data_IF_913839601358
#
_entry.id   IF_913839601358
#
_cell.length_a   1.000
_cell.length_b   1.000
_cell.length_c   1.000
_cell.angle_alpha   90.00
_cell.angle_beta   90.00
_cell.angle_gamma   90.00
#
_symmetry.space_group_name_H-M   'P 1'
#
loop_
_entity.id
_entity.type
_entity.pdbx_description
1 polymer ?
#
# COMPACT_ATOMS: atom_id res chain seq x y z
N UNK A 1 -7.29 20.15 3.36
CA UNK A 1 -6.30 20.06 4.93
C UNK A 1 -7.02 18.60 5.33
N UNK A 2 -5.52 17.61 5.42
CA UNK A 2 -5.91 16.34 6.11
C UNK A 2 -5.92 16.74 7.40
N UNK A 3 -7.30 16.48 8.60
CA UNK A 3 -6.96 16.43 10.08
C UNK A 3 -6.61 15.10 10.70
N UNK A 4 -5.92 14.56 10.55
CA UNK A 4 -5.32 13.46 11.19
C UNK A 4 -5.45 13.59 12.73
N UNK A 5 -5.45 14.52 13.26
CA UNK A 5 -5.28 14.87 14.50
C UNK A 5 -6.81 14.26 15.36
N UNK A 6 -7.61 14.65 14.85
CA UNK A 6 -8.89 14.92 15.08
C UNK A 6 -9.89 13.49 14.87
N UNK A 7 -9.22 12.40 13.87
CA UNK A 7 -9.58 10.90 14.17
C UNK A 7 -8.59 10.45 14.68
N UNK A 8 -7.52 11.03 15.34
CA UNK A 8 -6.99 10.07 16.11
C UNK A 8 -7.62 10.93 18.01
N UNK A 9 -8.52 11.60 17.60
CA UNK A 9 -9.21 11.72 19.21
C UNK A 9 -10.25 10.77 19.71
N UNK A 10 -10.11 10.75 21.08
CA UNK A 10 -10.37 9.19 21.71
C UNK A 10 -11.73 9.09 21.19
N UNK A 11 -12.60 10.43 21.70
CA UNK A 11 -13.99 10.25 20.75
C UNK A 11 -14.29 9.86 19.67
N UNK A 12 -13.38 10.13 18.90
CA UNK A 12 -13.70 9.44 17.27
C UNK A 12 -13.63 7.83 17.31
N UNK A 13 -12.67 7.64 17.88
CA UNK A 13 -12.11 6.28 18.12
C UNK A 13 -13.11 5.62 19.04
N UNK A 14 -13.80 6.17 20.12
CA UNK A 14 -14.71 5.54 20.61
C UNK A 14 -15.72 5.49 19.95
N UNK A 15 -16.27 6.09 19.39
CA UNK A 15 -17.61 5.99 18.34
C UNK A 15 -17.22 5.20 17.19
N UNK A 16 -16.14 4.96 16.30
CA UNK A 16 -15.91 4.07 15.44
C UNK A 16 -16.08 2.87 15.91
N UNK A 17 -15.18 2.42 17.58
CA UNK A 17 -14.87 1.50 18.14
C UNK A 17 -16.42 0.84 18.16
N UNK A 18 -17.56 1.75 18.80
CA UNK A 18 -19.36 1.33 18.98
C UNK A 18 -19.82 0.90 17.81
N UNK A 19 -19.52 1.63 16.91
CA UNK A 19 -20.17 1.45 15.24
C UNK A 19 -19.46 -0.31 15.13
N UNK A 20 -18.25 -0.18 15.08
CA UNK A 20 -17.86 -1.63 14.77
C UNK A 20 -18.35 -2.95 15.55
N UNK A 21 -18.70 -2.73 16.85
CA UNK A 21 -18.95 -3.50 17.63
C UNK A 21 -20.15 -4.03 17.63
N UNK A 22 -21.44 -2.70 17.42
CA UNK A 22 -22.83 -2.81 17.13
C UNK A 22 -23.10 -3.88 16.48
N UNK A 23 -22.09 -3.59 15.01
CA UNK A 23 -22.71 -4.49 14.01
C UNK A 23 -22.11 -4.76 12.82
N UNK A 24 -20.93 -3.57 12.78
CA UNK A 24 -19.99 -4.15 11.44
C UNK A 24 -18.89 -5.20 11.75
N UNK A 25 -18.71 -5.79 12.80
CA UNK A 25 -18.02 -6.94 13.10
C UNK A 25 -18.86 -7.82 12.31
N UNK A 26 -19.93 -8.36 12.74
CA UNK A 26 -20.84 -9.39 12.35
C UNK A 26 -21.34 -9.16 11.15
N UNK A 27 -21.67 -7.78 9.91
CA UNK A 27 -21.56 -7.89 8.85
C UNK A 27 -20.49 -8.50 8.10
N UNK A 28 -19.37 -7.96 8.60
CA UNK A 28 -18.10 -8.18 8.09
C UNK A 28 -17.88 -9.18 8.31
N UNK A 29 -17.65 -10.15 9.23
CA UNK A 29 -17.13 -11.70 9.23
C UNK A 29 -17.41 -12.40 8.70
N UNK A 30 -19.75 -12.13 8.63
CA UNK A 30 -20.19 -13.28 7.54
C UNK A 30 -19.88 -13.00 6.15
N UNK A 31 -19.67 -12.15 5.48
CA UNK A 31 -18.93 -11.74 4.19
C UNK A 31 -17.98 -11.99 4.10
N UNK A 32 -16.99 -12.01 4.95
CA UNK A 32 -15.44 -13.32 5.00
C UNK A 32 -15.45 -14.45 4.97
N UNK A 33 -16.33 -14.91 5.50
CA UNK A 33 -16.96 -16.14 6.07
C UNK A 33 -17.72 -16.46 4.40
N UNK A 34 -18.54 -16.26 3.58
CA UNK A 34 -18.78 -16.35 2.42
C UNK A 34 -18.06 -16.59 1.66
N UNK A 35 -17.12 -15.51 1.28
CA UNK A 35 -15.73 -15.66 0.82
C UNK A 35 -14.96 -16.21 0.86
N UNK A 36 -14.56 -16.74 2.08
CA UNK A 36 -14.03 -17.94 2.29
C UNK A 36 -14.32 -19.10 2.30
N UNK A 37 -15.72 -19.78 2.17
CA UNK A 37 -16.46 -20.72 1.41
C UNK A 37 -16.14 -20.72 -0.06
N UNK A 38 -16.87 -19.34 -0.85
CA UNK A 38 -16.58 -19.39 -2.01
C UNK A 38 -14.67 -19.26 -2.39
N UNK A 39 -14.26 -18.65 -2.15
CA UNK A 39 -12.70 -19.15 -1.93
C UNK A 39 -12.07 -20.62 -2.08
N UNK A 40 -12.91 -21.71 -1.13
CA UNK A 40 -12.12 -22.99 -0.73
C UNK A 40 -12.95 -23.83 -1.70
N UNK A 41 -14.13 -23.35 -2.29
CA UNK A 41 -14.69 -24.35 -3.10
C UNK A 41 -13.82 -23.89 -4.63
N UNK A 42 -13.64 -22.75 -4.93
CA UNK A 42 -12.99 -22.31 -6.02
C UNK A 42 -11.21 -22.70 -6.14
N UNK A 43 -10.38 -23.18 -5.26
CA UNK A 43 -9.43 -23.60 -4.74
C UNK A 43 -9.76 -24.67 -4.83
N UNK A 44 -10.46 -25.89 -4.03
CA UNK A 44 -10.71 -27.13 -4.45
C UNK A 44 -10.91 -27.79 -5.69
N UNK A 45 -12.36 -26.46 -6.05
CA UNK A 45 -12.46 -26.56 -7.65
C UNK A 45 -10.75 -26.99 -8.56
N UNK A 46 -10.09 -25.91 -8.66
CA UNK A 46 -8.54 -26.15 -9.38
C UNK A 46 -7.85 -26.82 -9.40
N UNK A 47 -7.38 -27.69 -8.04
CA UNK A 47 -7.20 -28.80 -7.61
C UNK A 47 -7.82 -29.92 -8.08
N UNK A 48 -8.87 -30.35 -7.81
CA UNK A 48 -9.25 -31.23 -8.37
C UNK A 48 -9.78 -31.56 -9.83
N UNK A 49 -9.34 -30.45 -10.28
CA UNK A 49 -9.81 -30.58 -11.76
C UNK A 49 -8.43 -30.91 -12.82
N UNK A 50 -7.86 -32.11 -13.40
CA UNK A 50 -6.76 -32.11 -13.74
C UNK A 50 -6.57 -31.39 -15.56
N UNK A 51 -5.99 -30.68 -15.77
CA UNK A 51 -5.44 -30.27 -17.26
C UNK A 51 -5.07 -31.20 -18.10
N UNK A 52 -5.68 -30.56 -19.16
CA UNK A 52 -5.64 -31.85 -20.38
C UNK A 52 -4.38 -32.53 -20.76
N UNK A 53 -3.34 -31.71 -20.59
CA UNK A 53 -2.36 -32.26 -20.94
C UNK A 53 -1.70 -33.45 -20.11
N UNK A 54 -1.83 -33.51 -18.76
CA UNK A 54 -1.93 -34.70 -18.09
C UNK A 54 -2.24 -36.21 -18.18
N UNK A 55 -3.44 -36.13 -19.11
CA UNK A 55 -3.89 -37.46 -19.98
C UNK A 55 -3.12 -38.01 -21.43
N UNK A 56 -2.80 -36.94 -22.27
CA UNK A 56 -1.88 -37.19 -23.50
C UNK A 56 -0.68 -36.38 -23.52
N UNK A 57 -0.03 -36.06 -22.29
CA UNK A 57 1.41 -35.18 -22.64
C UNK A 57 2.79 -36.12 -22.65
N UNK A 58 2.39 -37.16 -22.05
CA UNK A 58 3.20 -38.30 -21.59
C UNK A 58 3.06 -39.57 -22.35
N UNK A 59 2.41 -38.85 -23.60
CA UNK A 59 1.84 -40.48 -24.94
C UNK A 59 1.39 -39.45 -25.89
N UNK A 60 2.04 -38.61 -26.56
CA UNK A 60 1.76 -37.73 -28.23
C UNK A 60 2.00 -38.66 -29.04
N UNK A 61 2.69 -39.54 -29.41
CA UNK A 61 2.93 -40.42 -30.55
C UNK A 61 1.77 -41.27 -30.10
N UNK A 62 1.90 -42.19 -29.22
CA UNK A 62 1.05 -43.30 -28.66
C UNK A 62 -0.50 -43.17 -29.40
N UNK A 63 -1.22 -41.70 -28.36
CA UNK A 63 -2.97 -41.60 -29.20
C UNK A 63 -3.07 -40.86 -30.39
N UNK A 64 -1.79 -40.56 -31.13
CA UNK A 64 -2.18 -39.48 -32.63
C UNK A 64 -2.77 -38.01 -31.91
N UNK A 65 -2.09 -37.02 -31.49
CA UNK A 65 -2.60 -36.25 -30.21
C UNK A 65 -1.26 -35.05 -30.45
N UNK A 66 -1.92 -33.86 -30.48
CA UNK A 66 -1.28 -32.84 -30.46
C UNK A 66 -1.24 -31.55 -29.56
N UNK A 67 -0.31 -31.09 -29.15
CA UNK A 67 -0.26 -29.89 -27.78
C UNK A 67 -0.70 -29.00 -27.96
N UNK A 68 -1.47 -28.56 -29.04
CA UNK A 68 -1.85 -27.61 -29.91
C UNK A 68 -3.35 -27.68 -30.32
N UNK A 69 -3.65 -28.85 -30.25
CA UNK A 69 -5.12 -29.42 -31.30
C UNK A 69 -6.12 -28.33 -30.68
N UNK A 70 -7.18 -27.78 -31.43
CA UNK A 70 -8.62 -26.87 -31.01
C UNK A 70 -9.33 -27.99 -30.46
N UNK A 71 -9.69 -29.62 -30.74
CA UNK A 71 -10.57 -30.31 -29.79
C UNK A 71 -9.82 -31.44 -28.74
N UNK A 72 -9.40 -30.51 -27.62
CA UNK A 72 -8.45 -30.88 -26.36
C UNK A 72 -9.49 -32.08 -25.88
N UNK A 73 -10.80 -31.65 -25.63
CA UNK A 73 -11.75 -32.39 -24.69
C UNK A 73 -11.66 -33.72 -26.02
N UNK A 74 -11.52 -34.05 -26.77
CA UNK A 74 -11.97 -35.02 -27.84
C UNK A 74 -10.53 -35.78 -27.37
N UNK A 75 -9.37 -35.34 -27.74
CA UNK A 75 -8.12 -35.73 -27.37
C UNK A 75 -8.42 -36.20 -26.03
N UNK A 76 -8.59 -35.83 -25.01
CA UNK A 76 -8.42 -36.47 -24.01
C UNK A 76 -9.37 -37.40 -23.84
N UNK A 77 -10.55 -37.75 -24.58
CA UNK A 77 -11.52 -39.30 -24.83
C UNK A 77 -10.88 -40.08 -25.27
N UNK A 78 -9.71 -39.71 -26.41
CA UNK A 78 -8.81 -40.89 -27.05
C UNK A 78 -8.20 -41.94 -26.47
N UNK A 79 -7.33 -40.34 -25.06
CA UNK A 79 -6.64 -41.19 -24.63
C UNK A 79 -7.15 -41.59 -23.37
N UNK A 80 -8.04 -41.24 -23.14
CA UNK A 80 -8.53 -42.21 -21.66
C UNK A 80 -10.10 -42.37 -21.93
N UNK A 81 -10.53 -43.14 -22.31
CA UNK A 81 -12.04 -43.62 -23.15
C UNK A 81 -13.07 -43.85 -21.79
N UNK A 82 -13.73 -43.02 -21.66
CA UNK A 82 -14.83 -43.40 -20.11
C UNK A 82 -14.46 -42.38 -18.97
N UNK A 83 -13.50 -41.62 -19.06
CA UNK A 83 -13.19 -40.53 -18.07
C UNK A 83 -14.46 -39.68 -17.33
N UNK A 84 -14.50 -39.93 -16.14
CA UNK A 84 -15.75 -38.78 -15.68
C UNK A 84 -15.00 -38.58 -14.22
N UNK A 85 -15.25 -37.32 -14.35
CA UNK A 85 -14.40 -36.40 -13.08
C UNK A 85 -14.99 -37.03 -11.95
N UNK A 86 -14.02 -36.65 -11.23
CA UNK A 86 -14.68 -37.56 -9.55
C UNK A 86 -15.84 -36.00 -9.31
N UNK A 87 -16.48 -36.68 -8.48
CA UNK A 87 -17.59 -35.77 -7.47
C UNK A 87 -17.14 -34.55 -6.77
N UNK A 88 -15.89 -34.69 -6.64
CA UNK A 88 -15.71 -33.40 -5.72
C UNK A 88 -15.94 -31.68 -6.26
N UNK A 89 -15.16 -31.36 -7.70
CA UNK A 89 -15.46 -30.69 -8.50
C UNK A 89 -16.79 -30.48 -8.62
N UNK A 90 -17.60 -31.12 -9.11
CA UNK A 90 -19.15 -31.01 -9.10
C UNK A 90 -19.65 -30.44 -7.93
N UNK A 91 -19.31 -30.80 -6.57
CA UNK A 91 -20.10 -30.66 -5.68
C UNK A 91 -19.34 -28.70 -5.68
N UNK A 92 -18.19 -28.56 -5.64
CA UNK A 92 -17.61 -27.19 -5.90
C UNK A 92 -18.60 -26.46 -6.89
N UNK A 93 -18.86 -26.87 -7.91
CA UNK A 93 -19.80 -25.97 -8.91
C UNK A 93 -21.22 -25.54 -7.97
N UNK A 94 -21.70 -26.62 -7.56
CA UNK A 94 -22.78 -25.92 -6.54
C UNK A 94 -22.62 -24.90 -5.80
N UNK A 95 -21.57 -24.72 -4.98
CA UNK A 95 -20.99 -23.77 -4.41
C UNK A 95 -20.44 -22.37 -5.10
N UNK A 96 -19.73 -22.47 -5.70
CA UNK A 96 -19.59 -21.29 -6.87
C UNK A 96 -20.09 -20.37 -7.55
N UNK A 97 -21.08 -21.26 -8.60
CA UNK A 97 -22.25 -20.36 -9.01
C UNK A 97 -22.98 -19.39 -8.38
N UNK A 98 -23.68 -20.63 -7.56
CA UNK A 98 -25.03 -19.14 -6.71
C UNK A 98 -24.06 -18.43 -5.56
N UNK A 99 -23.19 -18.24 -5.16
CA UNK A 99 -22.33 -17.50 -4.35
C UNK A 99 -21.84 -16.54 -5.50
N UNK A 100 -20.85 -16.91 -6.50
CA UNK A 100 -20.45 -15.76 -7.40
C UNK A 100 -21.81 -15.11 -7.93
N UNK A 101 -23.02 -15.54 -8.20
CA UNK A 101 -23.73 -14.46 -8.70
C UNK A 101 -24.68 -13.91 -7.44
N UNK A 102 -24.67 -14.12 -6.47
CA UNK A 102 -24.89 -13.73 -5.07
C UNK A 102 -24.25 -12.49 -5.04
N UNK A 103 -22.57 -12.89 -5.15
CA UNK A 103 -21.89 -11.31 -4.98
C UNK A 103 -21.89 -10.62 -6.03
N UNK A 104 -22.16 -11.17 -7.33
CA UNK A 104 -22.33 -9.87 -8.40
C UNK A 104 -23.39 -9.42 -8.22
N UNK A 105 -24.43 -9.73 -7.35
CA UNK A 105 -25.48 -8.99 -7.44
C UNK A 105 -25.43 -7.75 -6.40
N UNK A 106 -24.62 -8.34 -5.31
CA UNK A 106 -24.54 -7.19 -4.54
C UNK A 106 -23.32 -6.18 -5.10
N UNK A 107 -22.46 -6.21 -6.10
CA UNK A 107 -22.07 -5.52 -6.38
C UNK A 107 -22.67 -4.45 -7.64
N UNK A 108 -23.98 -5.41 -8.12
CA UNK A 108 -24.85 -4.39 -8.74
C UNK A 108 -25.52 -3.52 -7.92
N UNK A 109 -26.12 -3.76 -6.80
CA UNK A 109 -26.32 -2.90 -6.10
C UNK A 109 -25.83 -2.31 -5.51
N UNK A 110 -24.76 -2.20 -5.06
CA UNK A 110 -23.35 -1.04 -4.67
C UNK A 110 -23.31 0.19 -5.72
N UNK A 111 -23.20 -0.47 -7.68
CA UNK A 111 -23.09 0.27 -8.35
C UNK A 111 -24.37 1.57 -8.39
N UNK A 112 -25.47 0.64 -8.33
CA UNK A 112 -26.87 1.50 -8.23
C UNK A 112 -26.87 3.20 -6.81
N UNK A 113 -25.96 2.65 -6.04
CA UNK A 113 -26.54 3.63 -4.74
C UNK A 113 -25.10 4.37 -4.95
N UNK A 114 -23.83 3.90 -5.37
CA UNK A 114 -22.57 5.03 -5.41
C UNK A 114 -22.35 5.29 -7.02
N UNK A 115 -22.87 4.94 -8.04
CA UNK A 115 -22.69 5.29 -9.44
C UNK A 115 -21.29 5.72 -9.39
N UNK A 116 -20.95 6.63 -10.59
CA UNK A 116 -19.55 7.33 -10.47
C UNK A 116 -18.34 6.93 -9.64
N UNK A 117 -18.75 7.16 -8.24
CA UNK A 117 -17.91 7.07 -7.08
C UNK A 117 -17.58 5.76 -6.92
N UNK A 118 -18.54 4.94 -7.88
CA UNK A 118 -17.91 3.03 -6.99
C UNK A 118 -16.64 2.94 -8.28
N UNK A 119 -16.35 3.03 -8.88
CA UNK A 119 -15.44 2.88 -10.24
C UNK A 119 -14.13 2.78 -9.32
N UNK A 120 -13.40 2.10 -8.56
CA UNK A 120 -12.88 1.94 -7.69
C UNK A 120 -11.46 0.23 -8.38
N UNK A 121 -10.52 0.40 -8.18
CA UNK A 121 -9.41 -0.43 -8.22
C UNK A 121 -10.37 -1.63 -7.71
N UNK A 122 -10.61 -1.72 -6.18
CA UNK A 122 -10.90 -2.83 -5.31
C UNK A 122 -12.04 -3.16 -5.95
N UNK A 123 -13.34 -2.42 -6.77
CA UNK A 123 -14.50 -3.00 -7.05
C UNK A 123 -14.31 -3.42 -8.41
N UNK A 124 -13.38 -3.41 -9.07
CA UNK A 124 -13.05 -4.22 -9.96
C UNK A 124 -12.47 -4.91 -10.19
N UNK A 125 -11.49 -5.77 -9.19
CA UNK A 125 -11.03 -6.44 -8.75
C UNK A 125 -12.12 -7.77 -8.16
N UNK A 126 -13.16 -7.43 -7.85
CA UNK A 126 -14.25 -8.05 -7.23
C UNK A 126 -14.88 -8.50 -8.21
N UNK A 127 -15.51 -7.78 -9.22
CA UNK A 127 -15.70 -7.88 -10.32
C UNK A 127 -15.35 -8.74 -10.96
N UNK A 128 -14.07 -8.95 -11.32
CA UNK A 128 -13.58 -9.73 -12.06
C UNK A 128 -13.15 -10.96 -11.52
N UNK A 129 -13.11 -11.52 -10.24
CA UNK A 129 -13.03 -12.87 -9.48
C UNK A 129 -14.59 -13.47 -9.78
N UNK A 130 -15.31 -12.84 -9.44
CA UNK A 130 -16.54 -13.59 -9.94
C UNK A 130 -16.57 -13.69 -11.70
N UNK A 131 -16.94 -12.85 -12.16
CA UNK A 131 -16.51 -13.04 -13.04
C UNK A 131 -15.57 -13.94 -13.54
N UNK A 132 -14.10 -14.49 -13.72
CA UNK A 132 -13.29 -15.31 -14.13
C UNK A 132 -13.48 -16.57 -13.82
N UNK A 133 -14.27 -16.80 -12.19
CA UNK A 133 -14.52 -18.12 -11.40
C UNK A 133 -16.05 -18.97 -12.06
N UNK A 134 -16.74 -17.55 -12.45
CA UNK A 134 -17.81 -18.54 -13.10
C UNK A 134 -17.68 -18.80 -14.70
N UNK A 135 -16.93 -17.65 -15.49
CA UNK A 135 -16.48 -18.93 -16.82
C UNK A 135 -15.62 -19.67 -16.61
N UNK A 136 -14.61 -19.66 -15.70
CA UNK A 136 -13.76 -21.22 -15.63
C UNK A 136 -15.04 -22.27 -15.66
N UNK A 137 -16.12 -22.38 -14.37
CA UNK A 137 -16.73 -23.23 -14.34
C UNK A 137 -17.78 -23.76 -15.07
N UNK A 138 -18.28 -22.75 -16.29
CA UNK A 138 -19.51 -23.16 -17.05
C UNK A 138 -18.68 -23.47 -17.99
N UNK A 139 -19.59 -24.91 -18.26
CA UNK A 139 -19.43 -25.57 -19.35
C UNK A 139 -20.23 -25.47 -20.54
N UNK A 140 -19.27 -25.07 -21.98
CA UNK A 140 -19.25 -24.32 -23.05
C UNK A 140 -19.81 -25.63 -24.06
N UNK A 141 -19.06 -26.60 -24.17
CA UNK A 141 -19.86 -27.59 -24.98
C UNK A 141 -19.84 -28.82 -24.31
N UNK A 142 -20.71 -29.73 -25.26
CA UNK A 142 -21.27 -30.70 -24.71
C UNK A 142 -20.13 -31.89 -24.07
N UNK A 143 -18.87 -32.28 -24.77
CA UNK A 143 -18.06 -32.72 -24.49
C UNK A 143 -17.54 -32.45 -22.66
N UNK A 144 -17.91 -31.24 -22.09
CA UNK A 144 -17.24 -30.87 -21.27
C UNK A 144 -18.12 -30.93 -20.18
N UNK A 145 -19.41 -31.13 -20.66
CA UNK A 145 -20.95 -31.28 -19.89
C UNK A 145 -20.44 -32.44 -19.54
N UNK A 146 -20.29 -33.74 -20.03
CA UNK A 146 -19.95 -34.83 -19.96
C UNK A 146 -18.75 -35.65 -19.42
N UNK A 147 -17.26 -35.09 -19.27
CA UNK A 147 -16.53 -35.08 -18.82
C UNK A 147 -15.58 -34.31 -17.85
N UNK A 148 -16.28 -32.77 -17.68
CA UNK A 148 -16.08 -31.93 -16.63
C UNK A 148 -14.72 -31.55 -17.19
N UNK A 149 -14.09 -31.69 -18.67
CA UNK A 149 -12.55 -30.93 -18.87
C UNK A 149 -12.69 -29.33 -19.10
N UNK A 150 -12.05 -28.71 -18.90
CA UNK A 150 -11.76 -27.76 -19.35
C UNK A 150 -10.61 -27.30 -20.69
N UNK A 151 -11.24 -26.26 -21.33
CA UNK A 151 -10.27 -25.91 -22.23
C UNK A 151 -8.88 -25.05 -21.98
N UNK A 152 -8.15 -25.04 -22.74
CA UNK A 152 -6.81 -24.35 -22.53
C UNK A 152 -7.17 -23.16 -22.26
N UNK A 153 -7.87 -22.01 -23.34
CA UNK A 153 -8.27 -20.89 -22.64
C UNK A 153 -8.81 -20.37 -20.92
N UNK A 154 -9.93 -21.30 -21.22
CA UNK A 154 -10.52 -21.62 -19.36
C UNK A 154 -9.83 -21.72 -18.62
N UNK A 155 -8.85 -22.76 -18.53
CA UNK A 155 -7.86 -22.74 -18.02
C UNK A 155 -6.81 -22.26 -17.78
N UNK A 156 -6.51 -21.34 -18.44
CA UNK A 156 -5.32 -19.97 -18.64
C UNK A 156 -6.51 -19.07 -17.36
N UNK A 157 -7.29 -18.58 -17.85
CA UNK A 157 -8.78 -17.54 -17.07
C UNK A 157 -8.85 -17.66 -15.64
N UNK A 158 -9.25 -19.65 -15.90
CA UNK A 158 -9.17 -19.87 -13.85
C UNK A 158 -7.53 -20.09 -13.21
N UNK A 159 -6.72 -19.97 -13.81
CA UNK A 159 -5.22 -19.90 -13.23
C UNK A 159 -5.33 -18.69 -12.49
N UNK A 160 -5.53 -17.58 -13.41
CA UNK A 160 -5.74 -16.18 -13.54
C UNK A 160 -6.79 -15.44 -12.06
N UNK A 161 -7.87 -16.43 -12.44
CA UNK A 161 -8.57 -16.01 -11.49
C UNK A 161 -8.52 -16.59 -10.18
N UNK A 162 -7.93 -17.47 -10.25
CA UNK A 162 -7.50 -18.09 -8.56
C UNK A 162 -6.37 -17.54 -7.93
N UNK A 163 -5.20 -16.72 -8.72
CA UNK A 163 -4.61 -15.84 -8.00
C UNK A 163 -5.37 -14.49 -7.87
N UNK A 164 -6.28 -14.07 -8.67
CA UNK A 164 -6.99 -13.06 -8.13
C UNK A 164 -7.28 -12.77 -6.80
N UNK A 165 -7.93 -13.68 -6.97
CA UNK A 165 -8.53 -14.12 -5.56
C UNK A 165 -8.23 -14.56 -3.92
N UNK A 166 -6.88 -14.90 -4.32
CA UNK A 166 -6.38 -14.55 -3.22
C UNK A 166 -5.47 -13.88 -3.10
N UNK A 167 -5.48 -13.11 -3.72
CA UNK A 167 -4.71 -11.62 -3.90
C UNK A 167 -5.96 -10.74 -2.90
N UNK A 168 -6.79 -10.93 -3.78
CA UNK A 168 -8.33 -10.09 -3.35
C UNK A 168 -8.59 -10.23 -1.49
N UNK A 169 -8.57 -11.66 -1.16
CA UNK A 169 -8.62 -12.30 0.22
C UNK A 169 -7.60 -11.32 1.02
N UNK A 170 -5.98 -10.46 0.80
CA UNK A 170 -5.68 -9.87 1.48
C UNK A 170 -5.71 -7.87 1.24
N UNK A 171 -7.02 -8.04 0.46
CA UNK A 171 -7.68 -6.64 0.33
C UNK A 171 -8.82 -6.87 1.86
N UNK A 172 -9.29 -8.03 1.81
CA UNK A 172 -10.44 -8.15 3.23
C UNK A 172 -9.45 -7.98 3.85
N UNK A 173 -8.49 -8.70 4.15
CA UNK A 173 -7.55 -8.55 5.42
C UNK A 173 -7.50 -7.54 6.28
N UNK A 174 -7.71 -6.16 4.95
CA UNK A 174 -7.44 -4.58 5.39
C UNK A 174 -8.43 -4.25 6.52
N UNK A 175 -9.66 -4.48 6.34
CA UNK A 175 -10.53 -4.27 7.26
C UNK A 175 -10.36 -4.64 8.58
N UNK A 176 -9.95 -5.74 8.69
CA UNK A 176 -9.17 -6.32 10.52
C UNK A 176 -8.61 -5.25 11.46
N UNK A 177 -9.23 -5.23 12.16
CA UNK A 177 -8.48 -4.27 13.20
C UNK A 177 -6.73 -5.05 13.66
N UNK A 178 -6.01 -5.86 13.56
CA UNK A 178 -5.21 -6.05 14.06
C UNK A 178 -4.19 -7.07 12.76
N UNK A 179 -4.70 -7.21 11.42
CA UNK A 179 -3.66 -7.45 10.56
C UNK A 179 -3.81 -6.42 9.73
N UNK A 180 -5.10 -5.66 9.48
CA UNK A 180 -5.29 -4.66 8.20
C UNK A 180 -4.39 -3.52 8.90
N UNK A 181 -4.16 -2.98 9.16
CA UNK A 181 -2.59 -2.37 9.15
C UNK A 181 -1.18 -2.48 8.77
N UNK A 182 -0.58 -4.33 8.56
CA UNK A 182 0.03 -4.50 8.16
C UNK A 182 0.02 -4.72 6.12
N UNK A 183 -1.74 -4.85 6.08
CA UNK A 183 -1.81 -4.79 4.78
C UNK A 183 -2.11 -3.04 4.28
N UNK A 184 -2.53 -2.18 4.87
CA UNK A 184 -2.48 -1.12 4.53
C UNK A 184 -0.87 -0.59 3.87
N UNK A 185 -0.08 -0.76 5.39
CA UNK A 185 0.96 -0.45 5.11
C UNK A 185 1.43 -0.99 3.44
N UNK A 186 1.42 -2.59 3.44
CA UNK A 186 2.05 -3.04 1.95
C UNK A 186 1.59 -2.38 0.93
N UNK A 187 0.57 -2.42 1.06
CA UNK A 187 0.19 -1.53 -0.13
C UNK A 187 0.24 -0.11 -0.32
N UNK A 188 0.44 0.78 0.55
CA UNK A 188 1.30 2.12 0.18
C UNK A 188 2.25 2.07 -0.24
N UNK A 189 3.06 1.28 0.67
CA UNK A 189 5.02 0.79 -0.10
C UNK A 189 4.13 0.21 -1.38
N UNK A 190 3.69 -0.31 -2.04
CA UNK A 190 3.58 -1.25 -3.22
C UNK A 190 3.21 0.13 -4.03
N UNK A 191 2.23 1.28 -3.68
CA UNK A 191 1.92 1.89 -4.22
C UNK A 191 3.29 3.36 -4.21
N UNK A 192 3.97 3.60 -3.63
CA UNK A 192 4.83 4.24 -3.87
C UNK A 192 6.01 3.72 -4.32
N UNK A 193 6.38 2.39 -4.74
CA UNK A 193 7.03 1.25 -4.93
C UNK A 193 6.79 1.77 -6.74
N UNK A 194 5.22 0.99 -6.73
CA UNK A 194 5.01 1.47 -8.61
C UNK A 194 5.11 2.49 -8.78
N UNK A 195 5.36 3.99 -8.36
CA UNK A 195 5.22 5.26 -9.21
C UNK A 195 6.74 5.30 -9.19
N UNK A 196 7.98 4.87 -8.33
CA UNK A 196 8.85 4.37 -8.67
C UNK A 196 9.74 4.14 -9.91
N UNK A 197 8.98 2.82 -9.91
CA UNK A 197 9.35 1.56 -10.68
C UNK A 197 9.09 2.00 -12.54
N UNK A 198 8.39 3.28 -12.38
CA UNK A 198 8.20 3.19 -14.09
C UNK A 198 9.91 4.24 -14.59
N UNK A 199 9.90 4.57 -13.82
CA UNK A 199 11.60 5.32 -14.13
C UNK A 199 12.49 3.80 -14.32
N UNK A 200 12.78 3.02 -13.11
CA UNK A 200 13.29 1.58 -13.38
C UNK A 200 12.61 0.78 -14.89
N UNK A 201 11.68 0.88 -15.17
CA UNK A 201 11.14 0.05 -16.08
C UNK A 201 11.99 0.57 -17.73
N UNK A 202 11.90 1.74 -17.44
CA UNK A 202 12.94 2.47 -19.00
C UNK A 202 14.32 1.83 -19.09
N UNK A 203 15.09 1.35 -18.46
CA UNK A 203 16.07 0.95 -17.80
C UNK A 203 16.00 -0.59 -18.42
N UNK A 204 15.10 -1.31 -17.33
CA UNK A 204 14.65 -2.56 -17.65
C UNK A 204 14.35 -2.84 -19.66
N UNK A 205 13.69 -2.18 -20.06
CA UNK A 205 13.33 -1.79 -21.62
C UNK A 205 15.06 -1.93 -22.52
N UNK A 206 15.72 -1.17 -21.88
CA UNK A 206 17.02 -0.92 -22.69
C UNK A 206 17.66 -1.73 -22.88
N UNK A 207 18.19 -2.15 -21.20
CA UNK A 207 18.96 -3.45 -20.94
C UNK A 207 18.25 -4.53 -21.68
N UNK A 208 16.97 -4.98 -22.11
CA UNK A 208 16.53 -6.43 -22.23
C UNK A 208 16.18 -5.77 -24.05
N UNK A 209 16.16 -4.79 -24.64
CA UNK A 209 16.36 -4.24 -26.04
C UNK A 209 17.79 -4.86 -26.31
N UNK A 210 18.88 -4.64 -25.88
CA UNK A 210 20.08 -4.85 -25.72
C UNK A 210 20.83 -6.35 -26.05
N UNK A 211 20.59 -6.82 -25.00
CA UNK A 211 20.25 -8.45 -24.75
C UNK A 211 19.93 -9.16 -25.61
N UNK A 212 18.40 -9.01 -25.75
CA UNK A 212 17.70 -9.17 -27.11
C UNK A 212 18.52 -9.65 -29.08
N UNK A 213 19.16 -8.41 -29.10
CA UNK A 213 20.52 -8.10 -30.47
C UNK A 213 21.13 -8.51 -29.97
N UNK A 214 22.03 -8.63 -29.05
CA UNK A 214 23.23 -9.41 -28.47
C UNK A 214 23.18 -11.30 -28.54
N UNK A 215 21.94 -10.96 -27.83
CA UNK A 215 22.35 -13.19 -27.61
C UNK A 215 20.38 -13.66 -28.10
N UNK A 216 19.84 -13.08 -29.44
CA UNK A 216 18.91 -14.02 -29.82
C UNK A 216 19.01 -14.77 -29.84
N UNK A 217 20.08 -15.73 -30.69
CA UNK A 217 20.34 -16.99 -30.67
C UNK A 217 20.04 -18.16 -29.48
N UNK A 218 20.29 -17.53 -28.21
CA UNK A 218 20.00 -18.19 -27.23
C UNK A 218 18.38 -18.27 -26.88
N UNK A 219 17.71 -19.31 -25.96
CA UNK A 219 16.27 -19.73 -26.25
C UNK A 219 15.59 -18.68 -25.19
N UNK A 220 16.65 -18.27 -24.16
CA UNK A 220 15.83 -17.28 -23.14
C UNK A 220 15.97 -15.91 -24.11
N UNK A 221 16.32 -15.42 -24.81
CA UNK A 221 16.80 -14.46 -25.27
C UNK A 221 15.70 -14.01 -27.00
N UNK A 222 15.83 -15.75 -27.15
CA UNK A 222 15.00 -15.78 -28.61
C UNK A 222 13.33 -14.75 -29.03
N UNK A 223 12.97 -14.18 -27.61
CA UNK A 223 11.58 -13.58 -28.28
C UNK A 223 11.76 -12.36 -27.37
N UNK A 224 11.12 -10.82 -27.73
CA UNK A 224 11.53 -9.65 -26.80
C UNK A 224 10.94 -10.03 -25.67
N UNK A 225 9.30 -10.80 -25.44
CA UNK A 225 8.76 -11.21 -24.28
C UNK A 225 9.86 -11.46 -22.97
N UNK A 226 10.18 -13.16 -24.30
CA UNK A 226 11.10 -14.00 -23.18
C UNK A 226 12.42 -12.91 -22.67
N UNK A 227 12.88 -12.04 -23.06
CA UNK A 227 13.97 -11.64 -22.94
C UNK A 227 13.58 -10.35 -21.71
N UNK A 228 12.56 -9.62 -22.28
CA UNK A 228 12.13 -8.81 -20.98
C UNK A 228 12.01 -9.25 -19.72
N UNK A 229 11.09 -10.45 -19.84
CA UNK A 229 11.49 -11.66 -18.43
C UNK A 229 12.42 -11.86 -17.97
N UNK A 230 12.98 -12.38 -18.72
CA UNK A 230 14.69 -12.91 -18.46
C UNK A 230 15.49 -11.54 -17.70
N UNK A 231 15.16 -10.41 -18.22
CA UNK A 231 15.74 -9.60 -17.52
C UNK A 231 15.32 -8.75 -16.41
N UNK A 232 13.91 -8.84 -16.58
CA UNK A 232 13.28 -8.23 -15.10
C UNK A 232 13.62 -9.56 -13.67
N UNK A 233 13.74 -10.92 -13.94
CA UNK A 233 14.34 -11.97 -13.46
C UNK A 233 15.83 -11.60 -13.01
N UNK A 234 16.58 -10.86 -14.09
CA UNK A 234 18.31 -10.87 -13.70
C UNK A 234 18.22 -9.45 -12.73
N UNK A 235 16.97 -8.07 -12.76
CA UNK A 235 16.84 -7.25 -11.74
C UNK A 235 17.03 -7.32 -10.52
N UNK A 236 16.49 -8.80 -10.21
CA UNK A 236 16.33 -9.24 -8.60
C UNK A 236 17.52 -10.03 -8.21
N UNK A 237 18.38 -10.54 -9.19
CA UNK A 237 20.01 -11.02 -8.98
C UNK A 237 19.97 -12.11 -9.17
N UNK A 238 18.79 -12.31 -10.04
CA UNK A 238 18.95 -14.38 -10.71
C UNK A 238 19.74 -13.89 -11.63
N UNK A 239 21.09 -13.74 -11.89
CA UNK A 239 22.12 -13.71 -13.52
C UNK A 239 21.87 -14.83 -14.06
N UNK A 240 22.08 -16.03 -13.43
CA UNK A 240 22.55 -17.06 -14.37
C UNK A 240 23.65 -17.66 -15.21
N UNK A 241 24.95 -16.54 -14.64
CA UNK A 241 25.96 -16.31 -15.68
C UNK A 241 26.31 -17.90 -16.57
N UNK A 242 26.63 -18.86 -15.58
CA UNK A 242 27.00 -20.01 -16.34
C UNK A 242 25.87 -20.63 -17.44
N UNK A 243 24.43 -20.35 -17.69
CA UNK A 243 23.95 -20.65 -18.65
C UNK A 243 23.99 -19.45 -19.81
N UNK A 244 24.13 -18.69 -19.75
CA UNK A 244 24.55 -17.51 -20.72
C UNK A 244 25.96 -17.56 -21.35
N UNK A 245 27.22 -17.69 -20.63
CA UNK A 245 28.35 -17.48 -21.02
C UNK A 245 29.12 -18.42 -21.13
N UNK A 246 29.07 -19.52 -19.85
CA UNK A 246 29.78 -20.57 -19.97
C UNK A 246 29.53 -21.56 -20.36
N UNK A 247 28.21 -22.05 -20.99
CA UNK A 247 27.73 -23.27 -21.66
C UNK A 247 28.08 -23.24 -22.93
N UNK A 248 28.90 -21.85 -23.69
CA UNK A 248 30.16 -22.90 -24.99
C UNK A 248 31.17 -23.19 -24.55
N UNK A 249 31.57 -23.29 -23.56
CA UNK A 249 32.51 -23.80 -23.50
C UNK A 249 32.47 -25.42 -23.09
N UNK A 250 31.42 -26.05 -22.67
CA UNK A 250 30.94 -27.29 -22.30
C UNK A 250 31.26 -28.20 -23.60
N UNK A 251 31.73 -28.90 -23.65
CA UNK A 251 32.09 -30.07 -24.69
C UNK A 251 30.48 -30.65 -25.56
N UNK A 252 29.72 -30.40 -25.04
CA UNK A 252 28.45 -31.18 -25.97
C UNK A 252 27.79 -30.30 -26.23
N UNK A 253 28.09 -28.54 -26.22
CA UNK A 253 27.67 -27.70 -26.48
C UNK A 253 28.43 -26.90 -27.39
N UNK A 254 29.55 -27.43 -27.92
CA UNK A 254 30.60 -26.26 -28.70
C UNK A 254 30.26 -26.24 -29.79
N UNK A 255 29.29 -27.15 -30.57
CA UNK A 255 28.59 -27.02 -31.53
C UNK A 255 27.28 -26.54 -31.83
N UNK A 256 26.48 -25.72 -30.55
CA UNK A 256 24.81 -25.69 -30.05
C UNK A 256 25.26 -24.08 -30.65
N UNK A 257 24.61 -23.85 -31.83
CA UNK A 257 24.48 -22.21 -31.83
C UNK A 257 23.81 -21.64 -31.03
N UNK A 258 22.85 -22.27 -30.34
CA UNK A 258 22.29 -21.74 -28.96
C UNK A 258 22.90 -21.37 -27.24
N UNK A 259 23.84 -22.14 -27.82
CA UNK A 259 24.95 -21.76 -26.20
C UNK A 259 26.20 -21.18 -26.68
N UNK A 260 26.61 -20.52 -28.00
CA UNK A 260 27.32 -19.72 -28.53
C UNK A 260 27.32 -17.67 -28.36
N UNK A 261 28.25 -17.73 -27.42
CA UNK A 261 28.38 -15.83 -27.51
C UNK A 261 28.65 -15.22 -28.47
N UNK A 262 28.17 -14.64 -29.76
CA UNK A 262 28.68 -14.34 -30.88
C UNK A 262 29.39 -12.76 -30.80
N UNK A 263 29.01 -11.93 -29.67
CA UNK A 263 29.16 -11.08 -29.56
C UNK A 263 30.01 -10.94 -28.29
N UNK A 264 30.89 -11.40 -27.72
CA UNK A 264 31.63 -11.45 -26.62
C UNK A 264 31.88 -10.75 -25.73
N UNK A 265 32.51 -9.33 -26.47
CA UNK A 265 33.55 -8.06 -25.94
C UNK A 265 31.87 -7.49 -25.39
N UNK A 266 30.85 -6.74 -26.56
CA UNK A 266 30.28 -6.49 -26.07
C UNK A 266 29.05 -6.70 -25.35
N UNK A 267 28.59 -8.16 -24.90
CA UNK A 267 28.30 -8.56 -24.44
C UNK A 267 28.22 -8.92 -22.84
N UNK A 268 29.63 -9.09 -22.75
CA UNK A 268 30.79 -9.40 -21.22
C UNK A 268 30.41 -7.48 -21.12
N UNK A 269 30.80 -6.70 -21.70
CA UNK A 269 30.80 -4.87 -21.05
C UNK A 269 29.68 -4.41 -21.02
N UNK A 270 27.68 -5.09 -21.66
CA UNK A 270 26.78 -4.70 -21.41
C UNK A 270 26.63 -4.93 -19.93
N UNK A 271 27.03 -6.20 -19.69
CA UNK A 271 26.37 -7.40 -18.57
C UNK A 271 27.04 -7.05 -17.23
N UNK A 272 28.75 -6.79 -17.42
CA UNK A 272 28.94 -6.21 -16.14
C UNK A 272 28.34 -3.89 -16.16
N UNK A 273 28.31 -3.92 -17.17
CA UNK A 273 27.13 -2.18 -16.75
C UNK A 273 25.99 -2.44 -15.95
N UNK A 274 25.21 -3.34 -16.95
CA UNK A 274 24.20 -4.22 -16.36
C UNK A 274 24.18 -4.61 -14.20
N UNK A 275 24.82 -5.31 -13.88
CA UNK A 275 25.08 -6.03 -12.88
C UNK A 275 25.35 -4.08 -11.98
N UNK A 276 26.21 -3.42 -12.82
CA UNK A 276 26.35 -2.20 -11.61
C UNK A 276 25.01 -1.55 -11.71
N UNK A 277 24.21 -1.17 -12.54
CA UNK A 277 23.40 -0.09 -12.75
C UNK A 277 22.30 -0.78 -12.04
N UNK A 278 21.75 -2.61 -12.60
CA UNK A 278 20.87 -2.62 -11.78
C UNK A 278 21.18 -3.34 -10.44
N UNK A 279 21.99 -4.11 -10.02
CA UNK A 279 21.96 -4.56 -8.93
C UNK A 279 22.61 -4.56 -7.72
N UNK A 280 23.23 -3.31 -8.15
CA UNK A 280 24.27 -2.59 -7.04
C UNK A 280 23.37 -1.01 -7.01
N UNK A 281 22.81 -0.41 -7.90
CA UNK A 281 22.44 1.15 -7.71
C UNK A 281 21.09 0.54 -7.38
N UNK A 282 19.97 0.27 -8.09
CA UNK A 282 18.91 0.50 -8.48
C UNK A 282 18.29 -0.78 -7.58
N UNK A 283 19.07 -1.91 -6.64
CA UNK A 283 18.15 -2.77 -5.76
C UNK A 283 18.19 -1.88 -4.37
N UNK A 284 19.89 -1.32 -4.40
CA UNK A 284 19.62 -0.53 -3.30
C UNK A 284 18.92 0.33 -2.76
N UNK A 285 19.01 1.47 -3.84
CA UNK A 285 17.64 2.09 -4.01
C UNK A 285 16.53 2.07 -3.99
N UNK A 286 16.04 1.08 -4.14
CA UNK A 286 14.83 0.18 -4.09
C UNK A 286 14.18 -0.06 -2.69
N UNK A 287 15.69 -0.72 -2.01
CA UNK A 287 15.33 -0.79 0.05
C UNK A 287 15.44 0.49 0.03
N UNK A 288 16.60 1.25 -0.23
CA UNK A 288 16.36 2.40 0.77
C UNK A 288 14.86 3.19 0.64
N UNK A 289 14.24 3.47 -0.33
CA UNK A 289 13.14 3.80 -0.31
C UNK A 289 11.50 3.05 0.03
N UNK A 290 12.40 1.99 0.32
CA UNK A 290 11.24 0.96 1.13
C UNK A 290 11.36 1.26 2.54
N UNK A 291 12.19 1.44 2.98
CA UNK A 291 12.69 1.65 4.24
C UNK A 291 12.21 2.94 4.96
N UNK A 292 12.47 3.92 4.61
CA UNK A 292 12.02 5.61 4.96
C UNK A 292 10.42 5.16 4.44
N UNK A 293 9.63 4.88 3.67
CA UNK A 293 8.41 4.75 3.75
C UNK A 293 8.01 4.20 4.58
N UNK A 294 8.29 3.20 5.25
CA UNK A 294 7.47 1.93 6.01
C UNK A 294 7.90 2.93 7.39
N UNK A 295 8.23 3.66 7.93
CA UNK A 295 8.61 4.25 8.93
C UNK A 295 7.60 5.59 9.08
N UNK A 296 7.30 6.02 8.31
CA UNK A 296 6.19 7.23 7.59
C UNK A 296 4.67 6.72 7.46
N UNK A 297 4.80 5.57 7.42
CA UNK A 297 3.19 5.21 7.20
C UNK A 297 2.61 4.27 8.62
N UNK A 298 3.82 3.61 9.28
CA UNK A 298 3.44 3.02 11.09
C UNK A 298 2.46 3.75 11.42
N UNK A 299 2.83 5.50 11.70
CA UNK A 299 2.08 6.09 12.37
C UNK A 299 0.67 6.23 11.96
N UNK A 300 0.46 6.62 10.61
CA UNK A 300 -0.93 6.43 9.78
C UNK A 300 -1.57 5.35 9.47
N UNK A 301 -1.33 3.74 9.73
CA UNK A 301 -1.76 3.22 9.06
C UNK A 301 -2.70 2.36 10.42
N UNK A 302 -2.28 2.73 11.75
CA UNK A 302 -3.36 2.65 12.48
C UNK A 302 -4.51 3.46 12.49
N UNK A 303 -4.89 4.69 12.19
CA UNK A 303 -6.06 5.41 11.89
C UNK A 303 -7.27 4.55 10.41
N UNK A 304 -5.58 4.75 9.17
CA UNK A 304 -6.47 4.86 7.94
C UNK A 304 -7.46 3.41 8.30
N UNK A 305 -6.76 2.17 8.91
CA UNK A 305 -7.32 0.76 9.03
C UNK A 305 -8.49 0.78 9.57
N UNK A 306 -8.79 1.31 10.71
CA UNK A 306 -10.07 1.81 11.49
C UNK A 306 -10.88 2.30 10.80
N UNK A 307 -10.71 3.63 10.00
CA UNK A 307 -11.40 4.56 9.45
C UNK A 307 -12.12 3.34 8.09
N UNK A 308 -11.35 2.89 7.64
CA UNK A 308 -11.79 2.34 6.56
C UNK A 308 -12.87 1.29 6.86
N UNK A 309 -12.82 0.28 8.00
CA UNK A 309 -13.56 -0.88 8.76
C UNK A 309 -14.92 -0.19 8.97
N UNK A 310 -15.11 1.07 9.00
CA UNK A 310 -16.14 1.50 9.80
C UNK A 310 -17.10 2.26 8.59
N UNK A 311 -16.53 3.11 7.64
CA UNK A 311 -16.71 4.07 6.78
C UNK A 311 -17.42 2.87 6.09
N UNK A 312 -16.95 1.81 5.43
CA UNK A 312 -17.83 0.74 4.38
C UNK A 312 -18.64 -0.15 4.78
N UNK A 313 -18.42 -0.36 6.20
CA UNK A 313 -19.77 -1.54 6.49
C UNK A 313 -21.29 -0.39 6.37
N UNK A 314 -21.33 1.51 7.18
CA UNK A 314 -22.07 1.66 6.99
C UNK A 314 -22.50 2.20 5.61
N UNK A 315 -21.85 2.47 4.27
CA UNK A 315 -21.91 2.59 3.44
C UNK A 315 -22.94 1.64 2.54
N UNK A 316 -23.12 0.21 2.94
CA UNK A 316 -23.67 -1.10 3.01
C UNK A 316 -25.20 -0.87 3.64
N UNK A 317 -25.20 -0.74 4.40
CA UNK A 317 -26.46 -0.45 5.32
C UNK A 317 -27.43 0.39 5.42
N UNK A 318 -28.63 0.18 5.06
CA UNK A 318 -30.08 0.74 5.10
C UNK A 318 -29.83 1.41 5.87
N UNK A 319 -30.34 3.30 5.63
CA UNK A 319 -30.43 4.03 6.43
C UNK A 319 -31.51 3.62 8.23
N UNK A 320 -32.69 3.12 7.34
CA UNK A 320 -33.19 2.43 8.70
C UNK A 320 -32.41 1.56 9.82
N UNK A 321 -31.68 0.62 9.09
CA UNK A 321 -31.20 0.12 10.33
C UNK A 321 -29.73 0.99 10.79
N UNK A 322 -28.97 1.66 10.43
CA UNK A 322 -27.86 2.31 11.05
C UNK A 322 -28.47 3.77 11.63
N UNK A 323 -29.59 4.13 11.65
CA UNK A 323 -30.81 4.80 12.68
C UNK A 323 -31.03 4.39 13.64
N UNK A 324 -31.04 2.81 13.77
CA UNK A 324 -31.28 2.13 15.23
C UNK A 324 -30.30 2.17 16.36
N UNK A 325 -29.09 2.15 15.26
CA UNK A 325 -27.44 2.18 16.35
C UNK A 325 -26.88 3.32 16.75
N UNK A 326 -27.70 4.50 16.46
CA UNK A 326 -26.99 6.05 16.89
C UNK A 326 -26.95 6.14 18.65
N UNK A 327 -25.86 6.09 19.04
CA UNK A 327 -25.65 6.20 20.20
C UNK A 327 -25.34 7.92 20.52
N UNK A 328 -25.80 8.13 21.13
CA UNK A 328 -25.55 9.73 21.51
C UNK A 328 -24.95 9.84 23.09
N UNK A 329 -24.44 9.10 23.62
CA UNK A 329 -23.52 9.12 24.65
C UNK A 329 -23.22 7.69 25.42
N UNK A 330 -22.15 7.47 26.24
CA UNK A 330 -21.51 6.06 26.25
C UNK A 330 -20.65 6.45 27.62
N UNK A 331 -21.20 5.45 28.38
CA UNK A 331 -20.63 5.57 29.84
C UNK A 331 -19.45 4.77 30.19
N UNK A 332 -18.31 5.48 30.45
CA UNK A 332 -17.11 4.20 30.07
C UNK A 332 -15.94 4.46 31.26
N UNK A 333 -15.64 2.90 32.38
CA UNK A 333 -15.34 2.50 33.50
C UNK A 333 -14.13 2.14 33.28
N UNK A 334 -13.16 2.97 33.41
CA UNK A 334 -11.51 2.89 33.04
C UNK A 334 -11.19 1.86 34.04
N UNK A 335 -11.50 1.18 35.54
CA UNK A 335 -11.74 -0.12 35.88
C UNK A 335 -12.44 -0.96 35.76
N UNK A 336 -13.15 -2.17 34.98
CA UNK A 336 -14.08 -2.61 35.18
C UNK A 336 -13.78 -3.89 35.76
N UNK A 337 -15.35 -3.61 36.71
CA UNK A 337 -14.94 -5.26 37.45
C UNK A 337 -14.75 -6.48 37.07
N UNK A 338 -13.92 -7.13 37.59
CA UNK A 338 -13.16 -8.33 37.12
C UNK A 338 -13.87 -9.34 36.91
N UNK A 339 -15.08 -9.01 36.34
CA UNK A 339 -15.97 -11.18 36.49
C UNK A 339 -15.99 -11.20 35.32
N UNK A 340 -15.53 -10.65 34.07
CA UNK A 340 -16.00 -10.88 32.76
C UNK A 340 -14.11 -11.70 32.23
N UNK A 341 -14.53 -13.52 32.47
CA UNK A 341 -13.73 -14.14 32.27
C UNK A 341 -14.54 -14.89 30.40
N UNK A 342 -13.77 -14.00 29.51
CA UNK A 342 -14.54 -13.82 28.02
C UNK A 342 -13.03 -14.57 27.59
N UNK A 343 -13.61 -15.46 27.09
CA UNK A 343 -12.51 -16.87 26.04
C UNK A 343 -11.22 -16.31 25.29
N UNK A 344 -11.05 -16.80 24.63
CA UNK A 344 -9.55 -16.44 23.84
C UNK A 344 -10.00 -15.82 22.44
N UNK A 345 -11.41 -16.37 21.93
CA UNK A 345 -11.99 -16.04 20.71
C UNK A 345 -12.14 -14.29 20.66
N UNK A 346 -13.29 -14.47 22.30
CA UNK A 346 -13.34 -12.44 22.27
C UNK A 346 -12.01 -11.80 22.38
N UNK A 347 -11.08 -12.49 22.79
CA UNK A 347 -9.83 -11.65 23.11
C UNK A 347 -9.16 -10.99 22.43
N UNK A 348 -9.22 -11.98 20.83
CA UNK A 348 -8.87 -11.68 19.57
C UNK A 348 -9.35 -10.84 18.90
N UNK A 349 -10.65 -11.18 18.90
CA UNK A 349 -11.96 -10.38 18.49
C UNK A 349 -11.59 -9.01 18.41
N UNK A 350 -11.90 -8.80 20.47
CA UNK A 350 -12.27 -7.13 20.84
C UNK A 350 -10.52 -7.06 21.21
N UNK A 351 -10.59 -5.95 20.53
CA UNK A 351 -9.22 -5.32 21.08
C UNK A 351 -9.80 -5.00 22.60
N UNK A 352 -8.97 -4.57 23.57
CA UNK A 352 -8.92 -4.41 24.80
C UNK A 352 -9.42 -2.70 24.58
N UNK A 353 -9.79 -2.08 25.75
CA UNK A 353 -10.03 -0.58 25.71
C UNK A 353 -8.80 0.40 25.91
N UNK A 354 -8.05 1.26 25.10
CA UNK A 354 -7.18 1.81 25.35
C UNK A 354 -6.69 1.49 26.55
N UNK A 355 -5.66 1.40 27.29
CA UNK A 355 -5.26 1.50 28.54
C UNK A 355 -4.97 2.84 28.83
N UNK A 356 -5.26 3.35 30.44
CA UNK A 356 -5.50 4.74 30.78
C UNK A 356 -4.11 5.37 30.14
N UNK A 357 -3.05 4.73 30.62
CA UNK A 357 -2.24 5.60 29.68
C UNK A 357 -1.99 5.67 28.32
N UNK A 358 -2.81 5.06 27.42
CA UNK A 358 -2.78 5.22 25.90
C UNK A 358 -3.33 5.99 26.04
N UNK A 359 -5.11 6.26 27.12
CA UNK A 359 -6.04 7.75 26.89
C UNK A 359 -5.52 8.44 27.28
N UNK A 360 -4.83 8.60 28.32
CA UNK A 360 -4.11 9.83 28.82
C UNK A 360 -3.13 10.19 27.60
N UNK A 361 -2.03 9.60 26.61
CA UNK A 361 -1.51 9.92 25.45
C UNK A 361 -2.32 10.31 24.50
N UNK A 362 -3.20 10.28 23.95
CA UNK A 362 -3.98 10.22 23.19
C UNK A 362 -4.53 11.52 23.34
N UNK A 363 -5.01 11.98 24.80
CA UNK A 363 -5.73 13.36 25.21
C UNK A 363 -4.59 14.32 25.09
N UNK A 364 -3.37 14.11 26.10
CA UNK A 364 -2.51 14.87 25.51
C UNK A 364 -0.99 14.28 25.05
N UNK A 365 -0.63 14.17 23.98
CA UNK A 365 0.01 13.80 23.28
C UNK A 365 1.22 14.13 23.77
N UNK A 366 2.52 13.12 23.88
CA UNK A 366 3.83 13.61 24.72
C UNK A 366 4.26 14.27 22.95
N UNK A 367 4.74 15.46 23.21
CA UNK A 367 4.62 16.69 21.44
C UNK A 367 6.11 16.12 20.82
N UNK A 368 6.48 15.59 19.56
CA UNK A 368 7.33 15.00 18.91
C UNK A 368 8.72 15.98 19.46
N UNK A 369 9.93 15.59 19.60
CA UNK A 369 11.07 16.78 19.88
C UNK A 369 10.86 17.88 18.73
N UNK A 370 10.49 18.07 17.47
CA UNK A 370 10.51 19.00 16.52
C UNK A 370 9.66 19.98 17.18
N UNK A 371 8.09 19.12 17.36
CA UNK A 371 7.35 19.93 17.93
C UNK A 371 7.50 20.73 19.32
N UNK A 372 7.90 20.18 20.48
CA UNK A 372 8.75 21.02 21.52
C UNK A 372 9.14 21.89 21.18
N UNK A 373 10.33 21.73 19.98
CA UNK A 373 11.63 22.83 19.30
C UNK A 373 10.00 24.24 18.81
N UNK A 374 9.32 23.99 18.25
CA UNK A 374 8.16 24.74 17.59
C UNK A 374 7.64 25.67 18.50
N UNK A 375 7.03 24.49 19.77
CA UNK A 375 6.52 25.20 21.10
C UNK A 375 7.58 26.33 21.39
N UNK A 376 8.58 26.01 21.59
CA UNK A 376 9.89 27.12 22.28
C UNK A 376 10.05 28.20 21.86
N UNK A 377 10.09 27.98 20.33
CA UNK A 377 10.09 28.81 19.61
C UNK A 377 9.16 29.67 19.72
N UNK A 378 7.99 29.38 19.43
CA UNK A 378 6.53 30.03 19.56
C UNK A 378 6.35 30.87 21.15
N UNK A 379 6.72 30.34 21.74
CA UNK A 379 6.96 30.41 23.68
C UNK A 379 8.06 31.71 23.86
N UNK A 380 9.51 31.61 23.17
CA UNK A 380 10.07 32.43 22.87
C UNK A 380 9.96 33.83 22.20
N UNK A 381 9.34 33.32 20.81
CA UNK A 381 8.74 34.93 20.32
C UNK A 381 7.60 35.44 20.65
N UNK A 382 7.13 34.76 21.49
CA UNK A 382 5.95 35.66 22.40
C UNK A 382 6.85 36.38 23.58
N UNK A 383 7.52 36.02 24.26
CA UNK A 383 8.68 36.43 25.57
C UNK A 383 9.55 37.42 24.63
N UNK A 384 9.89 37.68 23.66
CA UNK A 384 10.83 38.70 22.66
C UNK A 384 10.46 39.99 22.47
N UNK A 385 8.83 39.38 22.03
CA UNK A 385 7.82 40.26 21.93
C UNK A 385 7.05 41.28 23.30
N UNK A 386 7.23 40.57 24.47
CA UNK A 386 7.09 41.06 25.70
C UNK A 386 8.19 41.78 26.59
N UNK A 387 9.48 41.17 26.19
CA UNK A 387 10.86 41.89 26.21
C UNK A 387 10.89 43.67 25.45
N UNK A 388 10.56 43.52 23.95
CA UNK A 388 10.71 44.50 23.17
C UNK A 388 9.72 45.64 23.50
N UNK A 389 8.68 45.48 24.04
CA UNK A 389 7.79 45.97 24.47
C UNK A 389 8.28 46.58 26.48
N UNK A 390 8.61 45.76 27.09
CA UNK A 390 9.43 46.42 28.35
C UNK A 390 10.68 47.05 28.14
N UNK A 391 11.63 46.63 26.97
CA UNK A 391 12.56 47.71 26.41
C UNK A 391 12.48 49.17 25.93
N UNK A 392 11.44 49.42 25.49
CA UNK A 392 10.62 50.32 24.61
C UNK A 392 10.13 51.15 26.09
N UNK A 393 9.74 50.39 26.98
CA UNK A 393 9.16 51.17 28.18
C UNK A 393 10.86 51.89 28.76
N UNK A 394 11.50 51.22 29.12
CA UNK A 394 13.05 51.20 29.65
C UNK A 394 13.29 52.26 28.89
N UNK A 395 13.08 52.81 27.47
CA UNK A 395 14.10 53.85 26.64
C UNK A 395 13.26 54.83 27.11
N UNK A 396 11.83 54.79 27.27
CA UNK A 396 10.96 56.02 27.70
C UNK A 396 11.50 56.69 29.01
N UNK A 397 11.35 55.58 30.02
CA UNK A 397 11.65 56.53 31.45
C UNK A 397 13.09 57.06 31.19
N UNK A 398 14.16 56.13 30.71
CA UNK A 398 15.41 56.90 30.12
C UNK A 398 15.69 58.42 30.00
N UNK A 399 14.92 58.28 28.58
CA UNK A 399 14.58 59.85 28.68
C UNK A 399 14.12 60.53 29.07
N UNK A 400 12.97 60.38 29.68
CA UNK A 400 11.85 61.21 30.81
C UNK A 400 13.23 61.17 31.94
N UNK A 401 14.40 60.51 32.56
CA UNK A 401 15.00 61.04 33.53
C UNK A 401 16.22 61.69 32.91
N UNK A 402 16.73 61.32 31.63
CA UNK A 402 17.79 62.48 31.04
C UNK A 402 16.82 63.86 31.02
N UNK A 403 15.53 64.16 30.38
CA UNK A 403 14.83 65.47 30.41
C UNK A 403 14.90 66.22 31.62
N UNK A 404 14.57 65.07 32.71
CA UNK A 404 14.46 65.61 34.04
C UNK A 404 15.90 66.29 35.00
N UNK A 405 17.17 65.60 34.52
CA UNK A 405 18.57 65.91 34.51
C UNK A 405 18.97 67.22 33.85
N UNK A 406 18.44 67.45 32.65
CA UNK A 406 18.95 68.59 32.03
C UNK A 406 17.84 69.76 32.33
N UNK A 407 16.85 69.53 32.73
CA UNK A 407 16.39 70.96 33.72
C UNK A 407 16.72 71.20 34.68
N UNK A 408 17.25 70.13 35.76
CA UNK A 408 17.51 70.67 36.92
C UNK A 408 19.25 70.95 37.20
N UNK A 409 20.18 70.62 36.11
CA UNK A 409 21.43 71.25 35.46
C UNK A 409 20.89 72.60 35.07
N UNK A 410 20.17 73.09 34.42
CA UNK A 410 19.45 74.28 33.61
C UNK A 410 19.21 75.37 35.13
N UNK A 411 19.02 74.54 36.04
CA UNK A 411 18.08 75.87 37.16
C UNK A 411 19.01 75.65 38.01
N UNK A 412 20.67 75.08 37.97
CA UNK A 412 21.21 75.07 38.97
C UNK A 412 22.54 75.63 38.17
N UNK A 413 22.10 76.31 37.14
CA UNK A 413 23.04 77.68 36.99
C UNK A 413 24.67 77.11 36.59
N UNK A 414 24.79 75.74 36.07
CA UNK A 414 26.32 75.57 35.70
C UNK A 414 26.62 76.01 34.62
N UNK A 415 27.56 76.56 34.63
CA UNK A 415 28.00 77.02 33.33
C UNK A 415 27.80 76.24 31.55
N UNK A 416 27.53 76.87 30.95
CA UNK A 416 27.47 76.38 29.38
C UNK A 416 28.49 76.17 28.60
N UNK A 417 28.98 75.03 29.26
CA UNK A 417 30.08 73.81 28.55
C UNK A 417 29.98 72.85 28.00
N UNK A 418 29.19 72.71 29.00
CA UNK A 418 28.81 70.95 29.17
C UNK A 418 27.40 70.94 27.73
N UNK A 419 26.64 71.62 27.85
CA UNK A 419 25.41 71.40 27.19
C UNK A 419 25.65 71.28 25.62
N UNK A 420 27.21 71.72 24.86
CA UNK A 420 27.52 71.73 23.61
C UNK A 420 27.46 70.89 23.07
N UNK A 421 28.09 69.16 24.34
CA UNK A 421 28.48 68.11 24.09
C UNK A 421 27.44 67.12 23.68
N UNK A 422 26.07 67.56 24.72
CA UNK A 422 24.94 66.55 24.55
C UNK A 422 24.12 66.82 22.96
N UNK A 423 24.40 67.92 22.38
CA UNK A 423 23.44 68.39 21.17
C UNK A 423 23.50 67.92 20.12
N UNK A 424 24.14 66.22 20.14
CA UNK A 424 24.25 66.12 18.63
C UNK A 424 23.18 65.40 18.89
N UNK A 425 22.56 65.48 17.86
CA UNK A 425 21.40 65.54 16.99
C UNK A 425 20.77 63.96 17.14
N UNK A 426 19.59 63.98 17.89
CA UNK A 426 18.80 62.65 17.33
C UNK A 426 18.22 62.15 15.79
N UNK A 427 19.75 60.86 15.92
CA UNK A 427 19.73 60.40 14.57
C UNK A 427 18.09 59.58 13.87
N UNK A 428 17.97 60.06 13.11
CA UNK A 428 16.86 59.71 12.04
C UNK A 428 16.52 58.31 12.60
N UNK A 429 15.35 58.19 13.26
CA UNK A 429 14.54 57.32 13.74
C UNK A 429 13.89 55.74 12.82
N UNK A 430 14.09 56.12 11.58
CA UNK A 430 14.10 55.55 10.41
C UNK A 430 15.51 54.49 10.25
N UNK A 431 16.51 54.58 10.12
CA UNK A 431 17.78 54.18 9.73
C UNK A 431 17.97 52.67 11.16
N UNK A 432 17.65 52.81 12.10
CA UNK A 432 18.06 52.18 13.72
C UNK A 432 16.88 50.79 13.17
N UNK A 433 15.55 51.08 13.14
CA UNK A 433 14.66 50.49 12.73
C UNK A 433 15.09 49.71 11.67
N UNK A 434 15.09 49.90 10.75
CA UNK A 434 15.71 48.99 9.52
C UNK A 434 16.86 48.19 9.67
N UNK A 435 17.93 48.57 10.37
CA UNK A 435 19.29 47.76 10.79
C UNK A 435 18.90 46.46 11.91
N UNK A 436 18.10 46.90 12.80
CA UNK A 436 17.54 45.83 13.71
C UNK A 436 16.85 44.97 12.66
N UNK A 437 15.52 45.35 11.69
CA UNK A 437 15.21 44.68 10.97
C UNK A 437 16.09 43.40 9.98
N UNK A 438 17.21 44.43 9.86
CA UNK A 438 18.21 43.41 8.98
C UNK A 438 19.21 42.29 9.77
N UNK A 439 19.26 42.71 10.95
CA UNK A 439 20.15 41.78 12.24
C UNK A 439 18.84 40.93 12.24
N UNK A 440 17.88 41.07 12.22
CA UNK A 440 16.81 40.62 12.46
C UNK A 440 15.92 38.96 11.37
N UNK A 441 16.84 39.36 10.19
CA UNK A 441 16.83 38.58 9.03
C UNK A 441 17.68 37.65 8.68
N UNK A 442 18.96 38.34 9.52
CA UNK A 442 19.96 37.40 9.14
C UNK A 442 20.55 36.05 10.50
N UNK A 443 19.36 36.33 11.62
CA UNK A 443 19.69 35.24 12.93
C UNK A 443 18.30 34.48 12.03
#
# INVERSE_FOLDING_TARGET
>A
TKREDLLLHPLVAALLRHKWTAFGRWVYYLNLLLYAVFLTAFTVYMLCTPPTYRFYGPYYPEYNVTPRAADECQQVQRANPGFRQHEAPAVAVWLIVPLGILFLLKEVGQVFMNRLKYLNFENLMDWSIFTLAIVTVIDFNECQRVTGIRTYWQWNVGAIGILVAWLNLVLFIRKMPRFGIYVVMFTDVFATFSRFFLVFFLFVVSFSLTFFVLLQNQIAFSSMAKTLLKTSVMMIGEFEYTSIFDEQFNPDNLYSPDSQVFYDASSYLVFAFFMVVMSIIIMNLLVGLAVDDIKAVQEQASLKAACYAALDVESVLPAKISRRFVLRSEDYYPNPHHTCQLGFINRLLYRKWMSREELNAALNPELNEWERIYQKQDEMEISIASMKTKMKDFRATTYRIEAMLTAVVHKLGINQELAHSLNNDPGDDSADDKEMEKLLVEL
#
